data_IF_338590501181
#
_entry.id   IF_338590501181
#
_cell.length_a   1.000
_cell.length_b   1.000
_cell.length_c   1.000
_cell.angle_alpha   90.00
_cell.angle_beta   90.00
_cell.angle_gamma   90.00
#
_symmetry.space_group_name_H-M   'P 1'
#
loop_
_entity.id
_entity.type
_entity.pdbx_description
1 polymer ?
#
# COMPACT_ATOMS: atom_id res chain seq x y z
N UNK A 1 -11.53 -4.09 0.36
CA UNK A 1 -11.21 -3.56 1.68
C UNK A 1 -11.24 -1.98 1.06
N UNK A 2 -11.50 -1.31 1.80
CA UNK A 2 -12.16 0.23 1.81
C UNK A 2 -10.97 1.28 2.00
N UNK A 3 -10.93 2.52 1.56
CA UNK A 3 -9.59 3.43 1.78
C UNK A 3 -9.37 3.52 3.45
N UNK A 4 -8.22 3.30 3.62
CA UNK A 4 -7.92 3.73 4.80
C UNK A 4 -8.25 5.00 5.68
N UNK A 5 -8.07 5.83 4.98
CA UNK A 5 -8.22 6.76 5.54
C UNK A 5 -10.00 7.37 5.66
N UNK A 6 -10.74 7.50 4.06
CA UNK A 6 -11.63 7.92 4.86
C UNK A 6 -13.21 6.64 4.58
N UNK A 7 -12.68 5.34 4.08
CA UNK A 7 -13.26 4.31 3.90
C UNK A 7 -14.29 4.00 2.58
N UNK A 8 -13.97 5.17 2.03
CA UNK A 8 -14.55 4.48 0.21
C UNK A 8 -14.29 3.15 -0.06
N UNK A 9 -14.64 2.38 -0.76
CA UNK A 9 -14.97 1.04 -1.26
C UNK A 9 -14.50 1.48 -2.69
N UNK A 10 -13.09 0.70 -3.16
CA UNK A 10 -12.56 0.39 -4.48
C UNK A 10 -13.99 0.22 -5.17
N UNK A 11 -14.31 0.66 -6.47
CA UNK A 11 -15.16 0.15 -7.15
C UNK A 11 -13.96 -0.39 -8.28
N UNK A 12 -14.66 -1.55 -8.93
CA UNK A 12 -13.81 -2.23 -10.20
C UNK A 12 -13.29 -1.66 -10.98
N UNK A 13 -12.08 -1.12 -11.64
CA UNK A 13 -12.02 -0.32 -12.59
C UNK A 13 -11.86 -0.99 -13.71
N UNK A 14 -12.82 -0.16 -14.82
CA UNK A 14 -13.11 -0.21 -16.28
C UNK A 14 -12.03 -0.81 -17.37
N UNK A 15 -10.96 -1.04 -16.86
CA UNK A 15 -9.52 -1.71 -17.18
C UNK A 15 -8.43 -0.84 -16.92
N UNK A 16 -7.62 -1.84 -17.15
CA UNK A 16 -6.52 -0.89 -16.52
C UNK A 16 -5.31 -0.88 -15.13
N UNK A 17 -4.34 -0.19 -14.87
CA UNK A 17 -4.08 -0.33 -13.43
C UNK A 17 -4.83 0.75 -12.55
N UNK A 18 -4.70 0.04 -11.00
CA UNK A 18 -5.74 0.88 -10.42
C UNK A 18 -5.50 2.06 -9.95
N UNK A 19 -5.76 3.26 -9.66
CA UNK A 19 -5.59 4.28 -9.84
C UNK A 19 -5.18 4.20 -7.74
N UNK A 20 -5.49 3.67 -7.12
CA UNK A 20 -5.84 3.23 -5.82
C UNK A 20 -3.94 2.97 -5.64
N UNK A 21 -3.66 3.82 -4.40
CA UNK A 21 -2.35 3.48 -3.34
C UNK A 21 -2.79 2.48 -2.74
N UNK A 22 -1.30 1.68 -2.82
CA UNK A 22 -1.25 0.27 -1.47
C UNK A 22 0.42 0.24 -1.24
N UNK A 23 0.30 0.08 0.22
CA UNK A 23 1.04 0.06 0.84
C UNK A 23 0.80 -0.57 2.28
N UNK A 24 1.50 -1.29 3.08
CA UNK A 24 1.53 -1.48 4.23
C UNK A 24 1.51 -0.39 5.58
N UNK A 25 0.51 -0.45 6.53
CA UNK A 25 0.53 0.06 8.08
C UNK A 25 0.61 -1.28 9.32
N UNK A 26 1.56 -1.16 10.23
CA UNK A 26 1.65 -1.72 10.73
C UNK A 26 1.45 -3.51 10.44
N UNK A 27 2.23 -3.91 9.69
CA UNK A 27 1.91 -5.08 9.18
C UNK A 27 0.69 -5.66 8.12
N UNK A 28 -0.49 -4.40 8.47
CA UNK A 28 -1.68 -4.53 7.97
C UNK A 28 -1.32 -3.80 5.75
N UNK A 29 -2.06 -4.96 5.02
CA UNK A 29 -2.28 -4.00 3.61
C UNK A 29 -3.08 -3.02 4.47
N UNK A 30 -2.88 -2.25 2.81
CA UNK A 30 -4.01 -1.14 3.05
C UNK A 30 -4.24 -0.59 1.83
N UNK A 31 -4.96 0.11 1.17
CA UNK A 31 -5.20 0.78 -0.09
C UNK A 31 -6.04 2.41 0.55
N UNK A 32 -5.40 3.09 -0.33
CA UNK A 32 -5.65 4.69 -0.23
C UNK A 32 -6.07 5.08 -1.27
N UNK A 33 -7.94 5.50 -1.55
CA UNK A 33 -8.38 6.40 -2.70
C UNK A 33 -7.61 7.36 -3.32
N UNK A 34 -7.91 7.63 -4.76
CA UNK A 34 -7.18 8.72 -5.36
C UNK A 34 -7.43 10.11 -5.12
N UNK A 35 -8.42 10.41 -4.36
CA UNK A 35 -8.46 11.65 -3.57
C UNK A 35 -8.11 12.20 -2.29
N UNK A 36 -7.96 10.53 -1.17
CA UNK A 36 -6.70 10.83 -0.25
C UNK A 36 -5.65 11.12 -0.76
N UNK A 37 -5.12 10.14 -1.50
CA UNK A 37 -3.63 10.54 -1.61
C UNK A 37 -3.58 12.04 -2.60
N UNK A 38 -4.32 12.83 -3.35
CA UNK A 38 -4.33 13.79 -3.59
C UNK A 38 -4.15 15.04 -2.28
N UNK A 39 -5.19 14.89 -1.69
CA UNK A 39 -5.30 15.63 -0.60
C UNK A 39 -3.79 15.53 0.41
N UNK A 40 -3.69 14.62 0.50
CA UNK A 40 -2.43 13.92 1.43
C UNK A 40 -1.31 14.35 0.92
N UNK A 41 -0.56 15.06 0.49
CA UNK A 41 0.63 14.62 -0.45
C UNK A 41 1.92 13.76 0.10
N UNK A 42 1.95 13.46 1.09
CA UNK A 42 2.46 12.97 2.10
C UNK A 42 1.96 11.55 2.59
N UNK A 43 1.12 11.48 2.08
CA UNK A 43 0.44 9.53 2.72
C UNK A 43 0.93 8.60 2.98
N UNK A 44 2.23 8.67 2.21
CA UNK A 44 3.38 7.30 1.87
C UNK A 44 4.35 7.75 3.26
N UNK A 45 4.19 8.75 3.86
CA UNK A 45 5.09 8.38 5.15
C UNK A 45 4.46 7.59 6.28
N UNK A 46 3.50 7.23 6.26
CA UNK A 46 2.87 6.67 7.44
C UNK A 46 3.32 4.83 6.96
N UNK A 47 3.51 5.17 6.10
CA UNK A 47 3.82 3.49 5.71
C UNK A 47 5.19 2.24 5.87
N UNK A 48 5.10 1.22 6.14
CA UNK A 48 5.89 0.37 6.59
C UNK A 48 6.85 -0.20 5.33
N UNK A 49 8.05 0.96 5.51
CA UNK A 49 9.40 0.33 4.90
C UNK A 49 9.76 -0.86 4.44
N UNK A 50 10.55 -1.07 3.27
CA UNK A 50 11.44 -2.16 2.94
C UNK A 50 12.68 -1.95 3.86
N UNK A 51 12.83 -2.38 4.67
CA UNK A 51 14.24 -2.77 5.50
C UNK A 51 15.41 -2.42 4.44
N UNK A 52 15.23 -3.14 2.98
CA UNK A 52 16.88 -3.32 2.31
C UNK A 52 16.68 -1.85 1.36
N UNK A 53 15.61 -1.69 0.86
CA UNK A 53 15.52 0.18 -0.06
C UNK A 53 14.82 1.02 -0.10
N UNK A 54 14.41 0.74 2.05
CA UNK A 54 13.21 1.70 1.99
C UNK A 54 12.28 2.40 0.82
N UNK A 55 11.71 1.93 0.09
CA UNK A 55 10.72 2.05 -0.26
C UNK A 55 9.51 1.33 0.36
N UNK A 56 8.27 2.70 -0.03
CA UNK A 56 7.09 2.12 0.74
C UNK A 56 6.40 1.11 -0.29
N UNK A 57 6.59 0.66 -1.56
CA UNK A 57 5.42 -0.27 -2.55
C UNK A 57 5.32 -1.39 -2.28
N UNK A 58 4.97 -1.87 -0.58
CA UNK A 58 4.91 -2.78 0.27
C UNK A 58 3.59 -3.82 -0.41
N UNK A 59 3.77 -5.22 -0.20
CA UNK A 59 2.53 -6.40 -0.29
C UNK A 59 2.78 -7.09 0.55
N UNK A 60 1.40 -7.26 1.05
CA UNK A 60 1.15 -8.47 2.12
C UNK A 60 1.10 -9.83 1.32
N UNK A 61 1.33 -11.06 1.45
CA UNK A 61 1.03 -12.35 0.23
C UNK A 61 1.51 -13.38 1.57
N UNK A 62 0.46 -14.23 1.39
CA UNK A 62 0.84 -15.37 2.53
C UNK A 62 1.40 -15.08 3.79
N UNK A 63 1.26 -14.40 5.11
CA UNK A 63 1.97 -13.70 5.63
C UNK A 63 3.42 -12.81 5.43
N UNK A 64 3.97 -12.98 4.62
CA UNK A 64 5.29 -12.04 4.40
C UNK A 64 5.09 -11.17 3.55
N UNK A 65 5.86 -10.03 3.90
CA UNK A 65 6.32 -8.64 2.81
C UNK A 65 6.74 -9.28 1.82
N UNK A 66 6.60 -8.52 0.85
CA UNK A 66 7.11 -7.91 -0.53
C UNK A 66 7.05 -6.83 -0.63
N UNK A 67 8.59 -6.26 -1.36
CA UNK A 67 9.09 -4.47 -1.64
C UNK A 67 8.86 -4.85 -3.38
N UNK A 68 7.62 -4.19 -3.92
CA UNK A 68 7.46 -4.44 -5.23
C UNK A 68 8.86 -3.79 -5.98
N UNK A 69 9.33 -2.80 -5.13
CA UNK A 69 10.55 -1.77 -5.68
C UNK A 69 12.19 -2.71 -5.81
N UNK A 70 12.40 -3.27 -4.73
CA UNK A 70 13.35 -4.31 -4.88
C UNK A 70 13.31 -5.59 -4.83
N UNK A 71 11.87 -6.41 -4.67
CA UNK A 71 11.56 -7.76 -4.89
C UNK A 71 12.02 -8.45 -3.58
N UNK A 72 12.71 -7.38 -3.25
CA UNK A 72 13.28 -8.05 -1.48
C UNK A 72 11.64 -8.80 -0.55
N UNK A 73 11.91 -10.39 -0.41
CA UNK A 73 10.60 -10.88 0.70
C UNK A 73 11.24 -10.92 1.86
N UNK A 74 10.36 -10.72 3.05
CA UNK A 74 10.23 -11.75 3.97
C UNK A 74 9.17 -11.43 5.28
N UNK A 75 9.44 -12.44 6.03
CA UNK A 75 8.25 -12.77 6.75
C UNK A 75 8.36 -11.62 8.06
N UNK A 76 7.17 -11.09 8.84
CA UNK A 76 7.44 -10.66 9.89
C UNK A 76 8.19 -12.14 11.39
N UNK A 77 8.43 -11.49 11.62
CA UNK A 77 8.58 -12.03 12.94
C UNK A 77 7.55 -12.08 13.75
#
# INVERSE_FOLDING_TARGET
MPCYRCGRIQTDPVKGASPWGRGVVEGEQILICPECQSAERDWTTDLDSCPRCKGTRLSVVLGSFVCRSCKHDWTRP
#
